data_IF_076633106822
#
_entry.id   IF_076633106822
#
_cell.length_a   1.000
_cell.length_b   1.000
_cell.length_c   1.000
_cell.angle_alpha   90.00
_cell.angle_beta   90.00
_cell.angle_gamma   90.00
#
_symmetry.space_group_name_H-M   'P 1'
#
loop_
_entity.id
_entity.type
_entity.pdbx_description
1 polymer ?
#
# COMPACT_ATOMS: atom_id res chain seq x y z
N UNK A 1 6.21 4.31 22.82
CA UNK A 1 6.00 5.86 24.21
C UNK A 1 4.98 6.09 23.84
N UNK A 2 3.74 6.16 24.67
CA UNK A 2 2.56 7.22 24.62
C UNK A 2 2.74 8.24 25.00
N UNK A 3 2.73 9.34 24.09
CA UNK A 3 3.01 10.37 24.58
C UNK A 3 2.17 10.93 26.08
N UNK A 4 3.13 12.05 26.65
CA UNK A 4 3.39 12.29 27.99
C UNK A 4 2.01 13.48 27.50
N UNK A 5 0.90 13.69 29.45
CA UNK A 5 0.15 14.81 28.56
C UNK A 5 0.84 16.24 28.53
N UNK A 6 2.39 16.38 28.82
CA UNK A 6 3.25 17.49 28.35
C UNK A 6 3.44 17.51 27.25
N UNK A 7 3.92 16.11 26.54
CA UNK A 7 4.51 16.31 25.35
C UNK A 7 3.18 16.66 23.82
N UNK A 8 2.07 16.11 24.28
CA UNK A 8 0.52 16.99 23.49
C UNK A 8 0.57 18.17 23.78
N UNK A 9 0.57 18.99 24.63
CA UNK A 9 0.56 20.04 25.11
C UNK A 9 1.49 21.62 24.10
N UNK A 10 2.80 20.96 24.40
CA UNK A 10 3.88 20.74 23.18
C UNK A 10 3.97 21.12 21.81
N UNK A 11 3.42 19.90 21.07
CA UNK A 11 2.77 20.11 20.21
C UNK A 11 2.00 20.65 19.35
N UNK A 12 0.76 20.88 20.60
CA UNK A 12 -0.34 22.02 20.11
C UNK A 12 0.01 23.42 19.94
N UNK A 13 1.08 24.11 20.42
CA UNK A 13 1.75 25.22 21.19
C UNK A 13 2.89 25.45 19.77
N UNK A 14 3.08 24.34 19.29
CA UNK A 14 4.27 24.05 17.89
C UNK A 14 3.25 24.33 17.07
N UNK A 15 2.15 23.65 16.87
CA UNK A 15 1.26 23.96 15.17
C UNK A 15 0.31 24.73 15.62
N UNK A 16 -0.04 25.43 16.71
CA UNK A 16 -0.18 27.28 16.91
C UNK A 16 0.91 27.68 16.37
N UNK A 17 1.58 27.88 16.61
CA UNK A 17 2.98 28.72 15.77
C UNK A 17 3.15 28.67 14.29
N UNK A 18 3.00 27.45 14.14
CA UNK A 18 3.57 27.08 12.15
C UNK A 18 2.59 27.81 11.47
N UNK A 19 0.96 27.07 12.24
CA UNK A 19 -0.32 27.55 11.26
C UNK A 19 -0.86 28.58 11.47
N UNK A 20 -0.47 29.39 12.83
CA UNK A 20 -1.18 30.31 13.26
C UNK A 20 -2.84 30.12 14.21
N UNK A 21 -2.81 30.62 15.26
CA UNK A 21 -3.72 30.49 15.95
C UNK A 21 -5.33 31.24 15.16
N UNK A 22 -5.06 31.92 14.75
CA UNK A 22 -6.74 32.81 13.96
C UNK A 22 -7.31 31.52 12.75
N UNK A 23 -5.85 30.90 12.42
CA UNK A 23 -6.26 29.62 11.16
C UNK A 23 -6.59 28.48 11.69
N UNK A 24 -6.31 27.66 12.74
CA UNK A 24 -6.80 26.48 13.60
C UNK A 24 -8.11 26.94 13.98
N UNK A 25 -8.92 27.22 14.36
CA UNK A 25 -10.25 27.20 14.94
C UNK A 25 -11.43 26.62 12.86
N UNK A 26 -10.42 27.58 12.07
CA UNK A 26 -11.27 27.40 11.38
C UNK A 26 -11.14 26.23 10.39
N UNK A 27 -9.79 25.62 10.26
CA UNK A 27 -9.32 24.36 10.06
C UNK A 27 -9.75 23.09 10.72
N UNK A 28 -9.80 23.25 11.91
CA UNK A 28 -10.30 22.31 12.98
C UNK A 28 -12.07 21.98 12.29
N UNK A 29 -13.02 23.16 12.04
CA UNK A 29 -14.11 23.28 11.92
C UNK A 29 -14.59 22.42 10.50
N UNK A 30 -13.39 22.96 9.67
CA UNK A 30 -14.04 22.28 8.37
C UNK A 30 -13.21 20.48 8.53
N UNK A 31 -12.30 20.27 9.08
CA UNK A 31 -12.24 19.03 9.30
C UNK A 31 -13.28 18.12 10.10
N UNK A 32 -14.19 18.92 11.08
CA UNK A 32 -14.91 18.16 12.08
C UNK A 32 -16.13 17.93 10.92
N UNK A 33 -16.37 19.06 10.44
CA UNK A 33 -17.47 18.71 9.18
C UNK A 33 -17.16 17.57 8.29
N UNK A 34 -15.94 17.45 8.47
CA UNK A 34 -15.80 16.58 7.18
C UNK A 34 -16.00 15.23 7.86
N UNK A 35 -14.96 15.03 8.86
CA UNK A 35 -15.16 13.74 10.09
C UNK A 35 -17.33 13.70 9.87
N UNK A 36 -17.93 14.69 10.25
CA UNK A 36 -19.03 14.02 10.06
C UNK A 36 -19.78 14.07 9.47
N UNK A 37 -19.43 14.11 8.22
CA UNK A 37 -20.03 13.74 6.58
C UNK A 37 -19.73 12.45 6.19
N UNK A 38 -18.05 12.31 6.75
CA UNK A 38 -17.73 10.68 6.74
C UNK A 38 -18.17 9.62 7.22
N UNK A 39 -19.02 10.34 8.79
CA UNK A 39 -19.57 9.12 9.46
C UNK A 39 -20.42 9.02 9.21
N UNK A 40 -21.50 9.79 9.09
CA UNK A 40 -23.21 9.80 8.11
C UNK A 40 -22.80 9.24 6.87
N UNK A 41 -22.02 8.77 6.32
CA UNK A 41 -21.94 8.34 4.85
C UNK A 41 -21.61 7.32 5.13
N UNK A 42 -20.69 7.08 6.36
CA UNK A 42 -20.75 5.71 6.76
C UNK A 42 -21.49 4.56 7.35
N UNK A 43 -22.20 5.54 8.45
CA UNK A 43 -23.63 5.35 9.07
C UNK A 43 -24.54 4.55 7.83
N UNK A 44 -24.72 5.38 6.65
CA UNK A 44 -25.91 4.90 5.77
C UNK A 44 -25.10 4.12 5.05
N UNK A 45 -24.16 3.96 4.40
CA UNK A 45 -23.61 2.56 3.76
C UNK A 45 -23.81 1.16 4.62
N UNK A 46 -23.48 1.22 5.70
CA UNK A 46 -23.33 0.51 6.78
C UNK A 46 -25.37 -0.19 6.85
N UNK A 47 -26.13 0.79 6.79
CA UNK A 47 -27.60 0.66 6.65
C UNK A 47 -27.88 0.29 5.39
N UNK A 48 -27.74 0.51 4.23
CA UNK A 48 -27.90 -0.06 2.85
C UNK A 48 -27.46 -1.37 2.92
N UNK A 49 -25.94 -1.90 3.20
CA UNK A 49 -25.53 -3.45 2.84
C UNK A 49 -26.64 -4.02 4.33
N UNK A 50 -26.83 -3.60 5.45
CA UNK A 50 -27.84 -4.48 6.22
C UNK A 50 -29.40 -4.68 6.16
N UNK A 51 -29.67 -3.81 4.56
CA UNK A 51 -30.96 -3.95 4.44
C UNK A 51 -31.18 -5.10 3.37
N UNK A 52 -30.12 -4.64 2.60
CA UNK A 52 -30.15 -6.01 1.42
C UNK A 52 -28.97 -7.85 1.85
N UNK A 53 -28.50 -7.50 2.89
CA UNK A 53 -27.89 -8.62 3.15
C UNK A 53 -29.04 -9.79 4.11
N UNK A 54 -30.24 -8.73 4.65
CA UNK A 54 -30.61 -9.66 5.43
C UNK A 54 -30.69 -9.45 7.30
N UNK A 55 -32.02 -10.49 7.81
CA UNK A 55 -31.35 -10.67 9.22
C UNK A 55 -30.21 -11.28 9.26
N UNK A 56 -28.51 -11.35 9.67
CA UNK A 56 -27.63 -11.89 9.36
C UNK A 56 -26.28 -11.22 9.36
N UNK A 57 -26.43 -10.24 9.31
CA UNK A 57 -25.13 -9.28 9.12
C UNK A 57 -24.49 -8.63 10.68
N UNK A 58 -25.41 -9.04 11.82
CA UNK A 58 -24.99 -8.66 12.72
C UNK A 58 -23.67 -10.10 13.26
N UNK A 59 -23.15 -10.96 12.43
CA UNK A 59 -22.11 -11.90 13.00
C UNK A 59 -20.96 -11.77 11.87
N UNK A 60 -20.99 -10.28 10.93
CA UNK A 60 -19.81 -10.24 10.29
C UNK A 60 -19.15 -9.50 12.08
N UNK A 61 -18.25 -9.85 12.05
CA UNK A 61 -17.35 -10.12 13.32
C UNK A 61 -16.09 -8.94 12.55
N UNK A 62 -16.71 -7.66 12.72
CA UNK A 62 -15.69 -6.31 12.80
C UNK A 62 -14.29 -6.14 13.55
N UNK A 63 -14.51 -7.15 14.55
CA UNK A 63 -13.81 -7.28 15.61
C UNK A 63 -11.76 -8.12 14.87
N UNK A 64 -12.25 -9.01 13.64
CA UNK A 64 -11.85 -9.95 13.29
C UNK A 64 -10.39 -8.56 12.12
N UNK A 65 -11.62 -7.94 11.47
CA UNK A 65 -11.18 -6.85 10.69
C UNK A 65 -10.04 -5.58 11.66
N UNK A 66 -10.00 -5.48 12.96
CA UNK A 66 -9.41 -4.42 13.67
C UNK A 66 -8.31 -4.97 13.39
N UNK A 67 -7.35 -3.90 12.76
CA UNK A 67 -5.62 -3.99 12.35
C UNK A 67 -4.84 -4.21 13.71
N UNK A 68 -5.50 -3.79 15.09
CA UNK A 68 -4.70 -4.36 15.56
C UNK A 68 -5.09 -5.32 16.72
N UNK A 69 -5.74 -6.03 15.66
CA UNK A 69 -6.26 -7.71 16.66
C UNK A 69 -5.85 -8.83 15.72
N UNK A 70 -5.14 -8.55 14.18
CA UNK A 70 -4.42 -9.01 13.50
C UNK A 70 -2.83 -9.52 14.14
N UNK A 71 -3.52 -10.96 15.38
CA UNK A 71 -1.80 -11.53 15.92
C UNK A 71 -1.10 -12.44 15.30
N UNK A 72 0.16 -11.52 14.97
CA UNK A 72 0.52 -13.01 14.15
C UNK A 72 0.97 -13.98 14.63
N UNK A 73 1.34 -14.22 15.68
CA UNK A 73 1.67 -14.87 16.87
C UNK A 73 0.35 -16.22 16.61
N UNK A 74 -0.87 -16.34 16.02
CA UNK A 74 -1.36 -17.49 15.73
C UNK A 74 -1.09 -18.19 14.61
N UNK A 75 -1.04 -17.48 13.53
CA UNK A 75 -0.66 -17.45 12.36
C UNK A 75 0.74 -18.19 12.54
N UNK A 76 1.89 -17.94 13.06
CA UNK A 76 2.94 -18.46 13.83
C UNK A 76 3.20 -19.73 14.13
N UNK A 77 1.85 -19.94 15.45
CA UNK A 77 1.63 -21.14 16.27
C UNK A 77 0.94 -22.31 15.41
N UNK A 78 0.29 -21.90 13.99
CA UNK A 78 -0.74 -22.32 12.98
C UNK A 78 0.36 -23.39 12.17
N UNK A 79 1.72 -22.12 11.96
CA UNK A 79 2.77 -23.03 11.05
C UNK A 79 3.61 -24.05 11.76
N UNK A 80 3.61 -23.74 13.30
CA UNK A 80 4.61 -24.69 13.93
C UNK A 80 4.02 -26.21 14.55
N UNK A 81 2.27 -26.11 14.66
CA UNK A 81 1.54 -27.06 14.66
C UNK A 81 1.09 -27.84 13.56
N UNK A 82 1.69 -27.48 12.41
CA UNK A 82 1.84 -28.14 11.01
C UNK A 82 3.28 -28.98 10.68
N UNK A 83 3.11 -30.19 11.03
CA UNK A 83 4.60 -30.63 10.31
C UNK A 83 5.24 -30.50 9.18
N UNK A 84 6.75 -29.62 9.42
CA UNK A 84 7.10 -28.74 8.55
C UNK A 84 7.73 -29.84 7.41
N UNK A 85 6.52 -29.88 6.52
CA UNK A 85 7.91 -30.92 5.05
C UNK A 85 7.80 -29.89 4.44
N UNK A 86 7.00 -28.95 3.87
CA UNK A 86 6.88 -28.24 2.39
C UNK A 86 7.74 -26.84 2.34
N UNK A 87 8.41 -26.02 3.40
CA UNK A 87 8.45 -24.58 3.04
C UNK A 87 10.29 -24.47 3.23
N UNK A 88 11.40 -25.60 3.82
CA UNK A 88 12.70 -25.46 3.74
C UNK A 88 13.38 -25.71 2.38
N UNK A 89 12.63 -26.61 1.38
CA UNK A 89 12.88 -26.75 0.22
C UNK A 89 12.57 -25.60 -1.05
N UNK A 90 11.57 -24.79 -0.93
CA UNK A 90 10.93 -23.68 -1.75
C UNK A 90 11.66 -22.71 -1.25
N UNK A 91 12.36 -22.73 -0.18
CA UNK A 91 13.60 -21.35 0.15
C UNK A 91 15.13 -21.42 -0.44
N UNK A 92 15.49 -22.56 -0.39
CA UNK A 92 17.01 -23.06 -1.36
C UNK A 92 16.66 -22.68 -2.53
N UNK A 93 15.75 -23.18 -2.70
CA UNK A 93 15.13 -22.69 -4.80
C UNK A 93 15.05 -21.29 -5.17
N UNK A 94 14.71 -20.85 -4.42
CA UNK A 94 14.77 -19.07 -4.66
C UNK A 94 15.97 -18.19 -4.70
N UNK A 95 16.98 -19.17 -3.09
CA UNK A 95 18.15 -18.18 -3.31
C UNK A 95 19.12 -18.53 -4.49
N UNK A 96 19.10 -20.48 -4.68
CA UNK A 96 19.91 -20.39 -5.68
C UNK A 96 19.90 -19.78 -7.28
N UNK A 97 18.73 -19.37 -7.19
CA UNK A 97 17.86 -18.27 -8.98
C UNK A 97 18.44 -17.07 -8.62
N UNK A 98 18.32 -16.64 -7.74
CA UNK A 98 19.04 -15.59 -7.49
C UNK A 98 20.83 -15.15 -7.53
N UNK A 99 20.90 -16.38 -6.98
CA UNK A 99 22.42 -16.40 -7.69
C UNK A 99 23.30 -16.52 -8.72
N UNK A 100 21.98 -17.26 -9.67
CA UNK A 100 22.60 -17.60 -11.21
C UNK A 100 21.77 -16.51 -12.25
N UNK A 101 20.74 -15.79 -11.68
CA UNK A 101 20.88 -14.40 -12.17
C UNK A 101 22.13 -12.91 -11.99
N UNK A 102 22.36 -13.44 -10.74
CA UNK A 102 23.51 -12.29 -10.29
C UNK A 102 25.11 -12.90 -10.86
N UNK A 103 25.11 -14.21 -11.47
CA UNK A 103 26.25 -14.16 -11.95
C UNK A 103 25.94 -13.89 -13.40
N UNK A 104 25.38 -14.12 -13.75
CA UNK A 104 24.73 -13.97 -15.56
C UNK A 104 24.51 -12.66 -15.86
N UNK A 105 24.37 -11.45 -14.64
CA UNK A 105 24.26 -10.15 -14.95
C UNK A 105 25.97 -9.41 -15.05
N UNK A 106 26.85 -10.19 -14.18
CA UNK A 106 28.35 -9.63 -14.31
C UNK A 106 29.03 -10.42 -15.67
N UNK A 107 28.50 -11.68 -15.93
CA UNK A 107 29.05 -12.24 -17.22
C UNK A 107 28.55 -11.63 -18.58
N UNK A 108 26.85 -10.76 -18.41
CA UNK A 108 27.01 -9.60 -19.45
C UNK A 108 27.69 -8.59 -19.81
N UNK A 109 27.68 -7.71 -18.12
CA UNK A 109 28.59 -6.80 -18.04
C UNK A 109 29.85 -6.61 -18.33
N UNK A 110 30.50 -7.61 -18.54
CA UNK A 110 31.72 -7.84 -19.35
C UNK A 110 31.84 -8.08 -20.53
N UNK A 111 31.42 -8.52 -21.04
CA UNK A 111 30.94 -8.88 -22.21
C UNK A 111 30.39 -7.41 -23.16
N UNK A 112 29.34 -6.83 -22.54
CA UNK A 112 29.18 -5.05 -22.99
C UNK A 112 30.32 -4.42 -23.37
N UNK A 113 31.02 -4.31 -22.10
CA UNK A 113 32.93 -3.58 -22.31
C UNK A 113 33.74 -4.34 -23.41
N UNK A 114 33.63 -5.38 -24.27
CA UNK A 114 34.36 -5.95 -25.44
C UNK A 114 34.16 -6.14 -26.82
N UNK A 115 32.68 -5.64 -27.31
CA UNK A 115 32.29 -6.47 -28.21
C UNK A 115 31.28 -5.52 -29.12
N UNK A 116 31.95 -4.90 -30.41
CA UNK A 116 31.00 -3.69 -31.64
C UNK A 116 29.62 -4.98 -31.63
N UNK A 117 28.77 -4.29 -32.29
CA UNK A 117 27.37 -4.54 -33.03
C UNK A 117 26.82 -6.07 -33.06
N UNK A 118 25.39 -5.00 -33.01
CA UNK A 118 24.12 -6.06 -33.26
C UNK A 118 22.64 -6.06 -32.80
N UNK A 119 21.74 -5.10 -33.53
CA UNK A 119 20.53 -4.82 -33.44
C UNK A 119 19.62 -5.19 -33.27
N UNK A 120 18.39 -5.09 -32.54
CA UNK A 120 16.88 -5.51 -32.76
C UNK A 120 16.44 -3.92 -32.24
N UNK A 121 15.28 -3.70 -33.17
CA UNK A 121 14.79 -1.93 -32.85
C UNK A 121 14.04 -2.45 -31.49
N UNK A 122 14.31 -2.21 -30.67
CA UNK A 122 13.66 -1.30 -29.20
C UNK A 122 14.08 0.15 -28.53
N UNK A 123 13.09 0.95 -29.32
CA UNK A 123 13.68 2.41 -29.43
C UNK A 123 12.74 3.29 -30.31
N UNK A 124 12.23 3.11 -30.80
CA UNK A 124 11.54 4.73 -31.40
C UNK A 124 11.19 6.04 -30.78
N UNK A 125 11.89 6.57 -30.34
CA UNK A 125 11.76 8.09 -29.37
C UNK A 125 10.18 8.44 -29.60
N UNK A 126 9.64 8.93 -28.85
CA UNK A 126 8.42 9.86 -29.27
C UNK A 126 8.56 10.75 -29.23
N UNK A 127 8.38 11.62 -31.04
CA UNK A 127 8.99 12.67 -31.01
C UNK A 127 7.45 13.94 -30.49
N UNK A 128 7.86 14.68 -29.35
CA UNK A 128 6.36 15.32 -29.03
C UNK A 128 5.81 16.99 -30.18
N UNK A 129 6.56 16.93 -31.01
CA UNK A 129 6.16 17.82 -31.95
C UNK A 129 5.10 17.23 -33.27
N UNK A 130 5.09 15.87 -33.20
CA UNK A 130 4.19 15.39 -34.37
C UNK A 130 2.93 15.30 -33.43
N UNK A 131 1.69 15.92 -34.15
CA UNK A 131 0.53 15.73 -33.58
C UNK A 131 0.40 13.75 -33.88
N UNK A 132 -0.47 13.64 -32.90
CA UNK A 132 -0.88 12.04 -32.44
C UNK A 132 -1.64 11.49 -33.84
N UNK A 133 -1.74 10.68 -34.91
CA UNK A 133 -2.35 9.92 -35.57
C UNK A 133 -3.77 9.48 -34.72
N UNK A 134 -4.76 9.92 -35.38
CA UNK A 134 -6.41 9.79 -35.04
C UNK A 134 -6.49 8.48 -35.25
N UNK A 135 -6.51 7.11 -34.21
CA UNK A 135 -6.95 5.97 -34.07
C UNK A 135 -8.71 5.81 -34.78
N UNK A 136 -8.88 4.87 -35.99
CA UNK A 136 -10.35 5.11 -36.63
C UNK A 136 -10.93 3.68 -35.65
N UNK A 137 -9.94 2.78 -34.68
CA UNK A 137 -10.48 1.47 -33.90
C UNK A 137 -11.13 2.14 -33.18
N UNK A 138 -11.34 3.37 -32.21
CA UNK A 138 -11.81 3.46 -31.22
C UNK A 138 -13.31 4.03 -31.40
N UNK A 139 -14.22 3.09 -32.04
CA UNK A 139 -15.50 2.87 -31.84
C UNK A 139 -16.34 1.76 -31.48
#
# INVERSE_FOLDING_TARGET
>A
MIPNGGELLLLVVLALIILGPDKLPEYAAKLAQFVRSARDMAEGAKSQIKEEMGPGFEDVDWKALDPRQYDPRRIVREALATPAAGGAAAAGAAVEAAGETAAGRAANEAAIAGGSVGHPLRGQAHDPTRPTPWDADAT
#
